data_IF_565392650897
#
_entry.id   IF_565392650897
#
_cell.length_a   1.000
_cell.length_b   1.000
_cell.length_c   1.000
_cell.angle_alpha   90.00
_cell.angle_beta   90.00
_cell.angle_gamma   90.00
#
_symmetry.space_group_name_H-M   'P 1'
#
loop_
_entity.id
_entity.type
_entity.pdbx_description
1 polymer ?
#
# COMPACT_ATOMS: atom_id res chain seq x y z
N UNK A 1 -0.27 27.80 -27.99
CA UNK A 1 -1.34 27.01 -27.73
C UNK A 1 -0.95 26.99 -26.19
N UNK A 2 -1.22 27.70 -25.15
CA UNK A 2 -0.91 27.59 -23.61
C UNK A 2 -2.06 25.99 -23.30
N UNK A 3 -0.84 25.29 -23.08
CA UNK A 3 -2.16 24.31 -22.38
C UNK A 3 -2.80 24.59 -21.01
N UNK A 4 -4.01 24.31 -21.29
CA UNK A 4 -4.70 24.84 -19.68
C UNK A 4 -4.34 23.74 -18.72
N UNK A 5 -3.39 23.93 -17.44
CA UNK A 5 -3.02 23.31 -16.63
C UNK A 5 -4.45 22.92 -15.81
N UNK A 6 -4.75 21.33 -16.22
CA UNK A 6 -5.72 20.69 -15.76
C UNK A 6 -5.76 21.12 -14.06
N UNK A 7 -6.61 21.83 -12.64
CA UNK A 7 -6.26 21.76 -11.62
C UNK A 7 -6.40 20.37 -11.06
N UNK A 8 -5.29 19.67 -10.73
CA UNK A 8 -6.12 18.03 -10.31
C UNK A 8 -6.36 18.51 -9.12
N UNK A 9 -7.73 18.26 -8.58
CA UNK A 9 -8.33 17.70 -7.29
C UNK A 9 -7.63 16.81 -6.85
N UNK A 10 -6.74 16.65 -5.80
CA UNK A 10 -6.32 15.33 -4.65
C UNK A 10 -7.08 14.81 -4.05
N UNK A 11 -8.15 14.19 -4.65
CA UNK A 11 -9.24 13.56 -3.62
C UNK A 11 -9.20 12.40 -3.24
N UNK A 12 -8.20 11.30 -3.95
CA UNK A 12 -7.97 10.25 -3.69
C UNK A 12 -6.78 10.10 -2.14
N UNK A 13 -5.87 11.54 -2.67
CA UNK A 13 -4.48 11.42 -1.61
C UNK A 13 -5.19 11.98 -0.17
N UNK A 14 -6.63 12.91 -0.24
CA UNK A 14 -7.32 13.69 0.86
C UNK A 14 -8.19 12.05 1.36
N UNK A 15 -8.72 11.29 0.66
CA UNK A 15 -9.74 10.53 1.19
C UNK A 15 -8.27 9.30 1.66
N UNK A 16 -7.59 9.17 1.20
CA UNK A 16 -6.64 8.01 2.22
C UNK A 16 -6.10 8.40 3.31
N UNK A 17 -5.94 9.97 3.19
CA UNK A 17 -5.60 10.21 4.28
C UNK A 17 -6.02 10.36 5.58
N UNK A 18 -7.01 10.68 5.14
CA UNK A 18 -8.43 10.82 6.33
C UNK A 18 -8.94 9.43 6.68
N UNK A 19 -8.86 8.30 6.30
CA UNK A 19 -8.46 6.57 6.60
C UNK A 19 -7.71 6.21 7.21
N UNK A 20 -6.58 6.64 7.09
CA UNK A 20 -5.21 6.74 7.98
C UNK A 20 -5.33 7.04 9.48
N UNK A 21 -6.23 8.60 9.27
CA UNK A 21 -6.43 9.11 10.70
C UNK A 21 -7.55 8.46 11.32
N UNK A 22 -8.44 7.77 11.04
CA UNK A 22 -9.13 7.04 11.42
C UNK A 22 -8.75 5.70 12.27
N UNK A 23 -7.41 5.09 11.44
CA UNK A 23 -7.01 3.74 12.12
C UNK A 23 -7.14 3.54 14.01
N UNK A 24 -8.03 2.91 14.04
CA UNK A 24 -7.92 2.69 15.88
C UNK A 24 -6.25 1.97 16.29
N UNK A 25 -5.51 2.23 16.24
CA UNK A 25 -3.83 1.55 17.09
C UNK A 25 -4.10 0.50 17.90
N UNK A 26 -5.04 0.69 19.13
CA UNK A 26 -5.44 -0.48 19.71
C UNK A 26 -6.17 -1.66 19.35
N UNK A 27 -6.42 -1.39 18.31
CA UNK A 27 -7.15 -2.66 18.02
C UNK A 27 -6.30 -3.49 17.61
N UNK A 28 -6.46 -4.93 18.13
CA UNK A 28 -5.97 -5.77 17.66
C UNK A 28 -6.93 -7.28 17.11
N UNK A 29 -6.85 -7.34 15.61
CA UNK A 29 -7.44 -8.47 14.52
C UNK A 29 -7.07 -10.21 15.23
N UNK A 30 -7.82 -10.92 14.87
CA UNK A 30 -7.07 -12.07 14.23
C UNK A 30 -5.83 -12.15 13.65
N UNK A 31 -4.69 -13.17 13.86
CA UNK A 31 -3.43 -13.00 13.51
C UNK A 31 -3.91 -13.94 12.31
N UNK A 32 -4.89 -14.56 12.21
CA UNK A 32 -4.78 -15.78 10.67
C UNK A 32 -5.44 -14.96 9.74
N UNK A 33 -6.34 -13.92 10.03
CA UNK A 33 -6.75 -12.88 9.32
C UNK A 33 -5.45 -11.78 8.95
N UNK A 34 -5.01 -11.97 9.23
CA UNK A 34 -3.48 -10.76 8.98
C UNK A 34 -2.67 -11.51 7.87
N UNK A 35 -2.81 -12.80 8.14
CA UNK A 35 -1.90 -13.55 6.80
C UNK A 35 -2.70 -13.58 5.96
N UNK A 36 -3.91 -13.42 5.85
CA UNK A 36 -4.47 -13.17 4.04
C UNK A 36 -4.61 -11.87 3.95
N UNK A 37 -4.47 -11.21 4.94
CA UNK A 37 -4.61 -9.80 3.86
C UNK A 37 -3.08 -9.27 3.01
N UNK A 38 -2.10 -10.01 3.79
CA UNK A 38 -0.88 -9.94 2.99
C UNK A 38 -0.65 -10.61 1.87
N UNK A 39 -1.47 -11.90 1.71
CA UNK A 39 -1.08 -13.10 0.48
C UNK A 39 -2.01 -12.14 -0.30
N UNK A 40 -3.53 -11.51 -0.35
CA UNK A 40 -4.42 -10.83 -1.02
C UNK A 40 -3.48 -9.65 -1.69
N UNK A 41 -2.88 -8.78 -0.90
CA UNK A 41 -1.52 -7.32 -1.13
C UNK A 41 -1.09 -8.71 -2.26
N UNK A 42 -0.25 -9.67 -2.13
CA UNK A 42 0.74 -9.61 -2.72
C UNK A 42 0.17 -11.04 -4.46
N UNK A 43 -1.13 -11.31 -4.34
CA UNK A 43 -1.68 -11.55 -5.29
C UNK A 43 -2.50 -10.46 -6.43
N UNK A 44 -2.67 -9.61 -5.57
CA UNK A 44 -3.20 -8.38 -6.38
C UNK A 44 -1.38 -7.90 -7.29
N UNK A 45 -0.09 -7.16 -6.57
CA UNK A 45 0.48 -7.11 -7.15
C UNK A 45 1.27 -8.11 -8.18
N UNK A 46 1.06 -9.51 -7.84
CA UNK A 46 1.42 -10.49 -8.93
C UNK A 46 0.53 -10.36 -9.96
N UNK A 47 -0.71 -10.18 -10.19
CA UNK A 47 -1.50 -10.18 -10.70
C UNK A 47 -1.13 -8.71 -11.86
N UNK A 48 -1.34 -7.69 -11.34
CA UNK A 48 -0.87 -6.45 -12.31
C UNK A 48 0.38 -6.35 -12.66
N UNK A 49 2.03 -6.60 -12.40
CA UNK A 49 2.67 -7.25 -12.91
C UNK A 49 2.48 -8.22 -13.99
N UNK A 50 2.29 -8.92 -13.77
CA UNK A 50 1.62 -10.07 -14.87
C UNK A 50 0.79 -9.03 -16.06
N UNK A 51 -0.09 -8.74 -15.92
CA UNK A 51 -1.12 -8.50 -17.08
C UNK A 51 -0.44 -7.10 -17.42
N UNK A 52 0.20 -5.88 -16.70
CA UNK A 52 1.11 -5.13 -17.22
C UNK A 52 2.44 -5.49 -17.90
N UNK A 53 3.10 -6.62 -17.79
CA UNK A 53 4.18 -6.55 -18.35
C UNK A 53 5.78 -6.41 -17.28
N UNK A 54 5.29 -5.64 -16.45
CA UNK A 54 5.97 -4.85 -15.49
C UNK A 54 7.17 -5.97 -14.02
N UNK A 55 8.29 -5.78 -15.13
CA UNK A 55 9.60 -6.42 -14.35
C UNK A 55 9.94 -5.98 -13.23
N UNK A 56 8.86 -6.06 -11.56
CA UNK A 56 9.07 -5.62 -10.67
C UNK A 56 10.30 -6.80 -9.93
N UNK A 57 10.90 -6.06 -9.23
CA UNK A 57 11.68 -6.82 -8.54
C UNK A 57 11.52 -7.41 -7.15
N UNK A 58 10.29 -6.68 -6.94
CA UNK A 58 9.68 -7.28 -5.11
C UNK A 58 8.18 -6.64 -5.08
N UNK A 59 7.24 -7.49 -4.80
CA UNK A 59 5.63 -6.83 -4.52
C UNK A 59 6.08 -5.71 -3.85
N UNK A 60 6.69 -5.65 -2.90
CA UNK A 60 6.76 -4.19 -2.06
C UNK A 60 7.57 -3.29 -3.07
N UNK A 61 7.62 -2.53 -4.17
CA UNK A 61 7.66 -1.83 -5.63
C UNK A 61 7.38 0.04 -4.95
N UNK A 62 8.24 0.74 -5.32
CA UNK A 62 8.24 2.16 -5.23
C UNK A 62 6.73 2.44 -5.67
N UNK A 63 6.14 2.94 -5.77
CA UNK A 63 4.68 3.74 -6.56
C UNK A 63 5.09 4.82 -7.61
N UNK A 64 5.82 5.98 -6.20
CA UNK A 64 6.76 6.99 -7.54
C UNK A 64 7.39 6.45 -8.38
N UNK A 65 8.51 5.27 -8.59
CA UNK A 65 8.98 4.92 -9.59
C UNK A 65 8.01 4.35 -10.51
N UNK A 66 7.00 3.41 -10.52
CA UNK A 66 6.50 2.96 -10.95
C UNK A 66 5.88 3.45 -11.92
N UNK A 67 4.99 4.36 -11.42
CA UNK A 67 3.75 5.47 -12.13
C UNK A 67 4.32 6.51 -12.49
N UNK A 68 5.95 6.96 -12.41
CA UNK A 68 6.27 8.02 -12.49
C UNK A 68 5.74 9.34 -12.50
N UNK A 69 5.09 9.75 -11.18
CA UNK A 69 4.84 10.89 -10.46
C UNK A 69 5.70 11.46 -9.55
N UNK A 70 5.72 12.77 -9.41
CA UNK A 70 6.31 13.35 -7.99
C UNK A 70 6.35 13.24 -6.46
N UNK A 71 5.56 12.53 -6.40
CA UNK A 71 4.89 12.20 -5.00
C UNK A 71 4.89 13.45 -4.06
N UNK A 72 4.95 14.73 -4.43
CA UNK A 72 4.48 15.46 -3.72
C UNK A 72 3.68 15.98 -2.63
N UNK A 73 2.36 15.62 -3.03
CA UNK A 73 0.76 15.26 -2.59
C UNK A 73 1.02 14.15 -1.47
N UNK A 74 1.58 12.81 -2.07
CA UNK A 74 1.86 11.99 -0.76
C UNK A 74 2.49 12.07 -0.07
N UNK A 75 3.39 13.07 -0.10
CA UNK A 75 4.52 13.58 0.83
C UNK A 75 3.68 14.32 1.61
N UNK A 76 3.47 15.44 1.28
CA UNK A 76 3.07 16.17 2.24
C UNK A 76 1.48 15.84 3.17
N UNK A 77 0.39 14.70 1.98
CA UNK A 77 0.06 13.96 3.08
C UNK A 77 0.43 12.92 4.59
N UNK A 78 1.82 12.55 3.91
CA UNK A 78 2.34 11.40 5.20
C UNK A 78 3.08 12.36 6.16
N UNK A 79 3.49 13.45 5.98
CA UNK A 79 3.62 14.63 6.79
C UNK A 79 2.58 14.99 7.85
N UNK A 80 1.50 15.29 7.57
CA UNK A 80 0.28 15.66 8.42
C UNK A 80 -0.22 14.22 8.97
N UNK A 81 0.18 13.40 8.32
CA UNK A 81 -0.20 12.59 8.97
C UNK A 81 0.62 11.69 10.22
N UNK A 82 2.11 12.26 9.26
CA UNK A 82 3.10 11.72 10.94
C UNK A 82 2.95 12.85 12.38
N UNK A 83 2.65 14.01 11.75
CA UNK A 83 2.21 15.09 12.78
C UNK A 83 1.14 14.90 14.27
N UNK A 84 -0.13 13.58 13.66
CA UNK A 84 -1.09 13.07 14.58
C UNK A 84 -0.44 12.16 14.89
N UNK A 85 0.58 11.43 14.49
CA UNK A 85 1.20 9.99 14.75
C UNK A 85 1.83 10.07 15.53
N UNK A 86 2.68 11.26 15.94
CA UNK A 86 3.76 11.64 16.36
C UNK A 86 3.71 11.28 18.11
N UNK A 87 2.20 11.12 19.01
CA UNK A 87 1.57 11.73 19.92
C UNK A 87 1.97 10.34 20.51
N UNK A 88 1.74 9.25 19.86
CA UNK A 88 1.86 7.94 20.48
C UNK A 88 2.57 6.76 20.11
N UNK A 89 3.42 6.54 20.16
CA UNK A 89 4.40 5.63 19.45
C UNK A 89 3.85 4.37 18.54
N UNK A 90 2.67 4.67 17.53
CA UNK A 90 2.07 3.87 17.45
C UNK A 90 2.48 3.05 15.67
N UNK A 91 3.16 4.03 15.25
CA UNK A 91 3.78 3.71 13.94
C UNK A 91 5.67 3.12 14.38
N UNK A 92 5.97 3.06 15.36
CA UNK A 92 7.28 1.84 15.52
C UNK A 92 7.76 1.38 14.22
N UNK A 93 6.83 0.68 13.28
CA UNK A 93 7.05 -0.46 12.94
C UNK A 93 7.39 0.10 11.01
N UNK A 94 8.67 -0.27 10.56
CA UNK A 94 9.09 0.63 9.13
C UNK A 94 8.34 -0.21 8.50
N UNK A 95 8.03 -1.35 8.52
CA UNK A 95 7.12 -1.64 7.19
C UNK A 95 5.53 -0.95 7.11
N UNK A 96 5.06 -0.93 8.24
CA UNK A 96 3.81 -0.27 8.51
C UNK A 96 3.77 1.05 7.45
N UNK A 97 4.71 2.04 8.56
CA UNK A 97 5.29 3.30 7.90
C UNK A 97 5.36 3.54 6.27
N UNK A 98 5.87 2.23 5.81
CA UNK A 98 6.15 2.49 4.39
C UNK A 98 5.09 2.12 3.48
N UNK A 99 4.01 1.18 4.24
CA UNK A 99 3.06 0.48 3.28
C UNK A 99 1.46 1.49 3.43
N UNK A 100 1.90 2.93 4.50
CA UNK A 100 0.61 3.92 4.40
C UNK A 100 1.28 5.20 3.34
N UNK A 101 2.53 5.02 3.46
CA UNK A 101 3.50 6.09 2.46
C UNK A 101 2.87 5.37 0.90
N UNK A 102 3.78 4.39 0.86
CA UNK A 102 3.08 3.83 -0.89
C UNK A 102 1.50 3.72 -1.26
N UNK A 103 0.37 3.82 -0.34
CA UNK A 103 -0.32 3.70 -0.06
C UNK A 103 -1.00 5.46 -0.69
N UNK A 104 -0.41 6.27 -0.28
CA UNK A 104 -0.69 7.82 -0.25
C UNK A 104 -0.03 7.99 -1.59
N UNK A 105 1.19 7.73 -2.18
CA UNK A 105 2.12 7.69 -3.08
C UNK A 105 0.93 7.53 -4.43
N UNK A 106 0.13 5.66 -4.14
CA UNK A 106 -0.65 5.11 -5.30
C UNK A 106 -1.61 5.78 -5.46
N UNK A 107 -2.59 6.69 -4.71
CA UNK A 107 -3.56 7.82 -4.70
C UNK A 107 -3.09 8.70 -5.04
N UNK A 108 -2.08 9.33 -4.94
CA UNK A 108 -1.09 9.96 -5.39
C UNK A 108 -1.40 10.39 -7.29
N UNK A 109 -0.98 8.87 -7.67
CA UNK A 109 -1.19 8.14 -8.78
C UNK A 109 -2.52 7.87 -9.36
N UNK A 110 -3.58 7.82 -8.91
CA UNK A 110 -5.14 7.80 -8.84
C UNK A 110 -5.76 9.31 -9.43
N UNK A 111 -5.08 10.05 -8.44
CA UNK A 111 -5.54 11.75 -9.00
C UNK A 111 -5.03 12.71 -10.17
N UNK A 112 -3.36 11.91 -10.74
CA UNK A 112 -2.73 12.52 -11.70
C UNK A 112 -3.42 11.78 -12.91
N UNK A 113 -4.23 10.55 -13.05
CA UNK A 113 -4.43 9.93 -13.51
C UNK A 113 -3.45 8.72 -14.58
N UNK A 114 -2.68 8.13 -13.73
CA UNK A 114 -1.83 7.30 -13.93
C UNK A 114 -2.73 5.78 -14.34
N UNK A 115 -2.20 5.59 -15.80
CA UNK A 115 -2.89 4.49 -16.20
C UNK A 115 -2.73 3.06 -15.28
N UNK A 116 -1.88 2.76 -14.91
CA UNK A 116 -1.30 1.67 -14.24
C UNK A 116 -2.08 1.94 -12.47
N UNK A 117 -1.99 3.04 -12.33
CA UNK A 117 -2.86 2.95 -10.77
C UNK A 117 -4.49 3.23 -11.57
N UNK A 118 -4.73 3.64 -12.09
CA UNK A 118 -6.59 3.48 -12.55
C UNK A 118 -6.84 2.64 -12.88
N UNK A 119 -6.12 1.28 -13.89
CA UNK A 119 -6.09 -0.07 -13.44
C UNK A 119 -6.28 -0.88 -11.90
N UNK A 120 -5.94 -0.56 -11.34
CA UNK A 120 -6.17 -0.91 -10.28
C UNK A 120 -5.90 -0.13 -9.02
N UNK A 121 -7.02 0.59 -8.88
CA UNK A 121 -7.00 1.88 -7.68
C UNK A 121 -6.89 1.58 -6.12
N UNK A 122 -7.23 -0.19 -5.97
CA UNK A 122 -7.22 -0.34 -4.53
C UNK A 122 -6.40 -1.50 -4.48
N UNK A 123 -5.33 -1.43 -5.04
CA UNK A 123 -3.95 -2.78 -4.90
C UNK A 123 -3.12 -2.51 -3.76
N UNK A 124 -3.14 -1.27 -2.61
CA UNK A 124 -2.59 -1.43 -1.37
C UNK A 124 -3.76 -1.94 -0.29
N UNK A 125 -5.17 -1.88 -0.68
CA UNK A 125 -6.43 -2.00 0.23
C UNK A 125 -6.11 -2.97 1.17
N UNK A 126 -5.72 -4.50 0.61
CA UNK A 126 -5.36 -5.57 1.47
C UNK A 126 -4.31 -4.88 2.98
N UNK A 127 -3.33 -4.22 2.53
CA UNK A 127 -2.38 -3.62 3.27
C UNK A 127 -2.99 -2.90 4.59
N UNK A 128 -3.88 -1.90 3.98
CA UNK A 128 -4.55 -0.82 4.62
C UNK A 128 -5.19 -1.92 5.69
N UNK A 129 -6.34 -2.82 5.16
CA UNK A 129 -7.00 -3.58 5.93
C UNK A 129 -6.15 -4.03 7.35
N UNK A 130 -5.18 -5.22 7.11
CA UNK A 130 -3.93 -5.35 7.74
C UNK A 130 -4.05 -4.60 8.71
N UNK A 131 -3.64 -3.00 8.53
CA UNK A 131 -2.95 -2.21 9.75
C UNK A 131 -4.19 -1.77 10.27
N UNK A 132 -5.38 -1.59 9.99
CA UNK A 132 -6.70 -1.07 10.33
C UNK A 132 -6.72 -1.83 11.62
N UNK A 133 -6.75 -3.28 11.49
CA UNK A 133 -6.90 -4.92 12.13
C UNK A 133 -5.72 -4.84 13.33
N UNK A 134 -4.90 -3.89 13.53
CA UNK A 134 -3.82 -3.65 13.79
C UNK A 134 -2.75 -4.82 14.27
N UNK A 135 -2.47 -5.29 12.39
CA UNK A 135 -1.79 -6.14 11.91
C UNK A 135 -0.29 -5.74 11.53
N UNK A 136 0.86 -6.36 12.07
CA UNK A 136 2.33 -5.70 11.50
C UNK A 136 2.94 -7.18 10.85
N UNK A 137 3.70 -6.99 9.79
CA UNK A 137 4.59 -7.86 9.43
C UNK A 137 6.14 -7.21 9.24
N UNK A 138 7.44 -8.38 8.80
CA UNK A 138 8.35 -7.73 8.93
C UNK A 138 9.08 -8.80 8.36
N UNK A 139 10.18 -8.87 7.82
CA UNK A 139 11.06 -9.63 6.71
C UNK A 139 11.99 -10.32 7.72
N UNK A 140 11.76 -11.74 7.44
CA UNK A 140 13.47 -12.82 7.85
C UNK A 140 13.93 -13.80 7.30
N UNK A 141 14.85 -13.83 6.92
CA UNK A 141 15.00 -15.01 6.47
C UNK A 141 14.45 -15.36 4.51
N UNK A 142 14.14 -13.88 4.01
CA UNK A 142 13.46 -14.45 3.07
C UNK A 142 11.71 -14.19 2.93
N UNK A 143 11.55 -14.48 3.90
CA UNK A 143 10.10 -14.88 4.55
C UNK A 143 9.26 -13.12 5.05
N UNK A 144 7.92 -13.14 4.31
CA UNK A 144 6.93 -12.26 5.71
C UNK A 144 6.73 -13.08 6.70
N UNK A 145 6.88 -12.22 7.70
CA UNK A 145 6.69 -12.50 9.27
C UNK A 145 5.49 -11.68 9.66
N UNK A 146 3.96 -12.48 9.25
CA UNK A 146 2.90 -11.71 9.66
C UNK A 146 2.08 -13.16 10.96
N UNK A 147 2.04 -12.21 11.80
CA UNK A 147 0.85 -12.66 13.28
C UNK A 147 1.78 -14.19 13.20
N UNK A 148 1.00 -15.53 12.87
CA UNK A 148 1.52 -16.98 13.70
C UNK A 148 2.37 -17.32 12.44
N UNK A 149 2.09 -16.55 11.07
CA UNK A 149 2.25 -17.09 9.79
C UNK A 149 4.27 -16.53 9.06
N UNK A 150 4.75 -17.66 8.28
CA UNK A 150 5.33 -17.44 7.53
C UNK A 150 5.07 -17.27 6.34
N UNK A 151 5.30 -16.51 5.27
CA UNK A 151 4.55 -16.30 3.69
C UNK A 151 6.52 -16.30 2.89
N UNK A 152 6.78 -17.42 1.99
CA UNK A 152 7.94 -17.17 1.39
C UNK A 152 7.73 -16.50 0.29
N UNK A 153 8.76 -15.40 0.07
CA UNK A 153 8.71 -14.36 -0.81
C UNK A 153 9.66 -14.57 -2.27
N UNK A 154 9.95 -16.00 -2.07
CA UNK A 154 10.74 -16.84 -3.59
C UNK A 154 9.94 -17.15 -4.53
N UNK A 155 9.42 -16.39 -5.51
CA UNK A 155 8.84 -17.06 -6.24
C UNK A 155 7.36 -15.88 -6.17
N UNK A 156 7.30 -15.16 -5.40
CA UNK A 156 5.81 -13.98 -5.38
C UNK A 156 5.03 -14.28 -6.48
N UNK A 157 5.54 -14.13 -7.32
CA UNK A 157 4.54 -13.87 -8.73
C UNK A 157 3.60 -15.10 -9.10
N UNK A 158 3.81 -16.22 -8.04
CA UNK A 158 3.10 -17.46 -7.95
C UNK A 158 1.81 -17.05 -7.65
N UNK A 159 2.09 -15.72 -6.85
CA UNK A 159 0.72 -15.85 -5.89
C UNK A 159 -0.60 -15.19 -6.95
N UNK A 160 -0.38 -14.87 -8.48
CA UNK A 160 -1.22 -14.65 -9.40
C UNK A 160 -2.15 -15.80 -9.75
N UNK A 161 -1.90 -17.10 -9.39
CA UNK A 161 -2.48 -18.34 -9.38
C UNK A 161 -3.54 -17.99 -8.43
N UNK A 162 -3.57 -17.68 -7.55
CA UNK A 162 -4.23 -18.33 -5.90
C UNK A 162 -5.82 -17.20 -6.36
N UNK A 163 -6.63 -17.87 -6.17
CA UNK A 163 -7.85 -17.73 -6.31
C UNK A 163 -8.31 -16.16 -5.53
N UNK A 164 -8.76 -15.12 -5.54
CA UNK A 164 -9.11 -14.01 -4.86
C UNK A 164 -9.71 -14.16 -3.57
N UNK A 165 -9.07 -13.49 -2.78
CA UNK A 165 -9.96 -13.81 -1.43
C UNK A 165 -10.34 -12.31 -0.85
N UNK A 166 -11.87 -12.93 -0.66
CA UNK A 166 -12.87 -11.71 -0.90
C UNK A 166 -13.17 -10.26 -1.97
#
# INVERSE_FOLDING_TARGET
MVKKVANIQYKNVSNSLNRLKRINWLESGDPESHAQWIAEYLRRVAVMSNELGLELASPFFKPVKVLGISGNQSANAMAEFMVIAEDADLIKNAYVRRSCECYLEWSEGVDEGRDTALAYPDIFDPLIRLIESGGKFGFHHGDIMVGNSAIPLNNWKRFAEIAPKF
#
